data_IF_507543940282
#
_entry.id   IF_507543940282
#
_cell.length_a   1.000
_cell.length_b   1.000
_cell.length_c   1.000
_cell.angle_alpha   90.00
_cell.angle_beta   90.00
_cell.angle_gamma   90.00
#
_symmetry.space_group_name_H-M   'P 1'
#
loop_
_entity.id
_entity.type
_entity.pdbx_description
1 polymer ?
#
# COMPACT_ATOMS: atom_id res chain seq x y z
N UNK A 1 2.05 33.80 1.51
CA UNK A 1 2.34 32.93 0.50
C UNK A 1 3.32 33.25 -0.43
N UNK A 2 4.12 32.15 -0.86
CA UNK A 2 4.94 32.58 -2.00
C UNK A 2 4.49 31.81 -3.72
N UNK A 3 4.06 32.26 -4.46
CA UNK A 3 3.71 32.17 -5.74
C UNK A 3 5.04 31.20 -6.29
N UNK A 4 4.47 30.20 -6.57
CA UNK A 4 5.47 29.16 -7.65
C UNK A 4 5.32 29.80 -8.94
N UNK A 5 6.70 29.55 -9.63
CA UNK A 5 6.88 29.85 -11.24
C UNK A 5 6.04 28.63 -11.47
N UNK A 6 5.96 28.49 -12.64
CA UNK A 6 5.27 27.41 -13.91
C UNK A 6 6.11 26.26 -13.50
N UNK A 7 7.69 26.39 -13.29
CA UNK A 7 8.58 25.07 -13.67
C UNK A 7 8.58 24.57 -12.05
N UNK A 8 8.37 25.05 -11.25
CA UNK A 8 7.94 24.63 -9.57
C UNK A 8 6.54 23.95 -9.90
N UNK A 9 5.40 24.13 -10.09
CA UNK A 9 4.43 24.00 -10.53
C UNK A 9 4.46 22.32 -11.29
N UNK A 10 5.65 22.34 -12.38
CA UNK A 10 5.65 21.50 -12.55
C UNK A 10 6.33 20.43 -12.56
N UNK A 11 7.26 20.31 -11.55
CA UNK A 11 8.08 19.78 -10.78
C UNK A 11 6.99 19.28 -9.35
N UNK A 12 5.95 19.86 -9.14
CA UNK A 12 5.42 19.74 -8.23
C UNK A 12 4.45 18.37 -8.29
N UNK A 13 3.79 18.54 -10.07
CA UNK A 13 3.08 17.91 -10.95
C UNK A 13 3.72 16.64 -10.88
N UNK A 14 5.14 17.04 -11.88
CA UNK A 14 5.93 15.58 -12.18
C UNK A 14 6.23 14.88 -11.08
N UNK A 15 6.78 15.28 -10.12
CA UNK A 15 6.97 14.59 -8.65
C UNK A 15 5.76 13.44 -8.53
N UNK A 16 4.37 14.37 -8.44
CA UNK A 16 3.30 13.64 -7.90
C UNK A 16 3.24 12.33 -8.90
N UNK A 17 3.33 12.58 -10.23
CA UNK A 17 2.91 11.21 -11.22
C UNK A 17 4.38 10.37 -11.42
N UNK A 18 5.32 11.01 -10.98
CA UNK A 18 6.86 9.94 -11.87
C UNK A 18 6.67 9.70 -10.67
N UNK A 19 7.68 10.39 -9.65
CA UNK A 19 8.41 9.89 -8.68
C UNK A 19 6.63 8.93 -7.81
N UNK A 20 6.09 9.35 -7.34
CA UNK A 20 4.73 9.08 -6.82
C UNK A 20 4.57 6.82 -7.61
N UNK A 21 4.86 6.74 -8.68
CA UNK A 21 4.48 5.60 -8.87
C UNK A 21 5.85 5.26 -9.40
N UNK A 22 7.08 5.50 -8.99
CA UNK A 22 8.10 4.38 -9.26
C UNK A 22 8.06 4.23 -7.57
N UNK A 23 8.58 4.84 -7.00
CA UNK A 23 8.10 4.40 -5.39
C UNK A 23 6.95 3.58 -4.75
N UNK A 24 5.88 4.07 -5.42
CA UNK A 24 4.70 3.08 -5.06
C UNK A 24 4.95 2.07 -5.76
N UNK A 25 5.66 1.52 -6.75
CA UNK A 25 5.70 0.31 -7.60
C UNK A 25 6.33 -0.49 -6.48
N UNK A 26 7.75 0.14 -6.22
CA UNK A 26 9.09 -0.45 -5.03
C UNK A 26 8.66 -0.88 -3.93
N UNK A 27 7.28 0.34 -3.33
CA UNK A 27 7.01 0.40 -2.24
C UNK A 27 5.37 -0.80 -1.93
N UNK A 28 4.94 -1.16 -3.50
CA UNK A 28 4.06 -2.64 -2.97
C UNK A 28 5.06 -3.73 -3.96
N UNK A 29 5.87 -4.03 -4.60
CA UNK A 29 6.26 -4.94 -4.15
C UNK A 29 7.03 -5.31 -3.53
N UNK A 30 7.78 -4.75 -2.59
CA UNK A 30 8.07 -4.79 -0.82
C UNK A 30 6.75 -5.27 -0.13
N UNK A 31 5.90 -4.59 -0.18
CA UNK A 31 4.42 -5.33 0.25
C UNK A 31 4.14 -5.84 -0.18
N UNK A 32 3.92 -6.45 -1.16
CA UNK A 32 3.88 -7.77 -1.47
C UNK A 32 4.52 -9.39 -0.99
N UNK A 33 5.69 -8.78 -0.63
CA UNK A 33 6.56 -9.93 -0.36
C UNK A 33 6.65 -9.94 1.23
N UNK A 34 6.18 -8.98 2.10
CA UNK A 34 5.59 -9.07 3.32
C UNK A 34 4.65 -9.62 3.27
N UNK A 35 3.62 -9.40 2.39
CA UNK A 35 2.41 -9.80 2.58
C UNK A 35 2.58 -11.11 2.44
N UNK A 36 2.93 -11.62 1.28
CA UNK A 36 2.92 -13.54 1.19
C UNK A 36 3.74 -14.20 2.46
N UNK A 37 4.54 -13.14 3.35
CA UNK A 37 4.89 -14.26 4.50
C UNK A 37 4.36 -14.61 5.09
N UNK A 38 3.68 -13.68 5.57
CA UNK A 38 2.00 -13.63 6.67
C UNK A 38 1.35 -13.95 6.16
N UNK A 39 0.78 -14.33 4.48
CA UNK A 39 -0.40 -15.26 4.25
C UNK A 39 0.33 -16.46 4.17
N UNK A 40 1.89 -17.12 4.37
CA UNK A 40 2.19 -18.18 4.61
C UNK A 40 2.50 -18.43 5.57
N UNK A 41 2.56 -17.83 6.87
CA UNK A 41 2.49 -17.70 8.36
C UNK A 41 0.88 -18.22 8.65
N UNK A 42 -0.26 -17.64 7.93
CA UNK A 42 -1.53 -18.18 8.55
C UNK A 42 -1.92 -19.24 8.04
N UNK A 43 -1.88 -19.97 6.76
CA UNK A 43 -1.55 -20.87 5.79
C UNK A 43 -1.34 -21.92 7.04
N UNK A 44 -0.22 -22.07 7.96
CA UNK A 44 0.50 -22.90 8.17
C UNK A 44 -0.32 -23.14 9.72
N UNK A 45 -1.43 -22.24 9.84
CA UNK A 45 -2.20 -22.15 10.82
C UNK A 45 -3.75 -22.72 10.52
N UNK A 46 -3.65 -22.92 9.15
CA UNK A 46 -5.40 -23.26 8.33
C UNK A 46 -5.84 -22.84 8.11
N UNK A 47 -5.03 -21.40 7.62
CA UNK A 47 -6.11 -19.79 7.68
C UNK A 47 -6.35 -19.66 6.51
N UNK A 48 -7.01 -19.39 5.36
CA UNK A 48 -6.84 -18.65 3.94
C UNK A 48 -7.01 -17.20 4.29
N UNK A 49 -6.20 -16.57 3.69
CA UNK A 49 -6.02 -14.82 3.98
C UNK A 49 -5.01 -14.17 2.05
N UNK A 50 -5.35 -12.93 2.28
CA UNK A 50 -4.70 -12.55 1.43
C UNK A 50 -4.27 -11.17 1.40
N UNK A 51 -3.25 -11.18 2.60
CA UNK A 51 -2.06 -10.35 2.82
C UNK A 51 -1.57 -10.01 1.99
N UNK A 52 -0.95 -10.72 1.06
CA UNK A 52 -0.13 -10.51 -0.10
C UNK A 52 -0.79 -8.78 -0.57
N UNK A 53 -2.12 -9.05 -1.27
CA UNK A 53 -2.38 -7.85 -1.93
C UNK A 53 -2.74 -6.99 -0.80
N UNK A 54 -3.27 -6.87 0.51
CA UNK A 54 -3.18 -6.21 1.79
C UNK A 54 -2.06 -5.40 1.79
N UNK A 55 -0.77 -5.93 1.91
CA UNK A 55 0.65 -5.44 1.85
C UNK A 55 1.16 -4.67 0.55
N UNK A 56 0.61 -5.26 -0.43
CA UNK A 56 0.40 -4.61 -2.00
C UNK A 56 0.29 -2.97 -1.86
N UNK A 57 -1.33 -3.04 -1.59
CA UNK A 57 -1.58 -1.44 -1.88
C UNK A 57 -1.14 -0.71 -0.46
N UNK A 58 -0.97 -1.21 0.63
CA UNK A 58 -0.36 -0.31 1.83
C UNK A 58 1.20 -0.27 1.67
N UNK A 59 1.76 -0.85 1.05
CA UNK A 59 3.71 -0.69 0.57
C UNK A 59 3.11 0.45 -0.59
N UNK A 60 2.61 0.24 -1.71
CA UNK A 60 2.18 1.04 -2.61
C UNK A 60 1.48 2.36 -2.33
N UNK A 61 0.60 2.62 -1.32
CA UNK A 61 0.34 4.09 -0.84
C UNK A 61 1.32 4.50 0.24
N UNK A 62 2.60 3.86 0.90
CA UNK A 62 3.73 4.33 1.61
C UNK A 62 4.73 4.63 0.81
N UNK A 63 4.85 4.10 -0.59
CA UNK A 63 5.70 4.21 -1.90
C UNK A 63 5.75 5.21 -2.32
N UNK A 64 4.06 5.61 -2.25
CA UNK A 64 3.84 6.51 -2.99
C UNK A 64 3.87 8.10 -2.44
N UNK A 65 3.46 7.94 -0.81
CA UNK A 65 4.26 8.94 0.27
C UNK A 65 5.69 9.65 0.05
N UNK A 66 6.57 8.05 -0.13
CA UNK A 66 8.24 9.12 -0.40
C UNK A 66 8.21 9.65 -1.64
N UNK A 67 7.15 8.97 -2.65
CA UNK A 67 7.36 9.58 -3.96
C UNK A 67 6.48 11.16 -4.00
N UNK A 68 6.35 11.65 -2.79
CA UNK A 68 5.45 12.88 -2.79
C UNK A 68 4.26 12.83 -3.58
N UNK A 69 3.54 11.74 -3.40
CA UNK A 69 2.21 11.88 -4.02
C UNK A 69 1.41 11.39 -3.11
N UNK A 70 0.34 12.73 -2.79
CA UNK A 70 -0.09 12.70 -0.97
C UNK A 70 -1.59 11.86 -1.61
N UNK A 71 -2.19 12.24 -2.46
CA UNK A 71 -3.25 11.46 -3.07
C UNK A 71 -3.30 9.95 -3.26
N UNK A 72 -2.54 9.01 -4.27
CA UNK A 72 -1.77 7.60 -4.51
C UNK A 72 -1.67 7.25 -2.82
N UNK A 73 -0.83 8.01 -1.86
CA UNK A 73 -0.03 7.63 -0.60
C UNK A 73 -1.44 6.95 0.07
N UNK A 74 -2.55 8.22 0.10
CA UNK A 74 -4.06 8.20 1.13
C UNK A 74 -4.54 6.96 0.82
N UNK A 75 -4.77 6.92 -0.41
CA UNK A 75 -5.59 5.96 -1.56
C UNK A 75 -5.19 4.30 -1.36
N UNK A 76 -3.44 4.57 -1.10
CA UNK A 76 -3.14 3.00 -1.35
C UNK A 76 -3.20 2.67 0.47
N UNK A 77 -2.58 3.52 1.30
CA UNK A 77 -2.79 3.32 2.60
C UNK A 77 -3.84 2.86 2.74
N UNK A 78 -5.22 3.53 2.85
CA UNK A 78 -6.27 3.33 3.00
C UNK A 78 -7.05 2.25 2.55
N UNK A 79 -7.44 1.61 1.63
CA UNK A 79 -7.34 0.46 1.06
C UNK A 79 -6.12 -0.47 1.58
N UNK A 80 -4.81 -0.64 1.48
CA UNK A 80 -4.30 -1.25 2.38
C UNK A 80 -5.24 -1.48 4.12
N UNK A 81 -4.98 -0.83 4.49
CA UNK A 81 -5.42 -0.86 6.24
C UNK A 81 -6.57 -1.52 6.22
N UNK A 82 -7.74 -1.14 5.34
CA UNK A 82 -8.57 -1.78 5.16
C UNK A 82 -8.79 -3.26 5.03
N UNK A 83 -8.12 -3.60 3.79
CA UNK A 83 -8.30 -5.22 3.63
C UNK A 83 -7.05 -5.77 4.54
N UNK A 84 -6.13 -5.01 5.39
CA UNK A 84 -5.63 -5.64 6.57
C UNK A 84 -6.47 -6.48 7.28
N UNK A 85 -7.49 -5.50 7.80
CA UNK A 85 -8.86 -5.15 9.02
C UNK A 85 -9.80 -6.55 8.31
N UNK A 86 -10.24 -6.52 7.05
CA UNK A 86 -10.62 -7.23 6.47
C UNK A 86 -9.76 -8.72 6.67
N UNK A 87 -8.53 -9.10 6.08
CA UNK A 87 -8.62 -10.30 6.07
C UNK A 87 -7.92 -10.64 7.84
N UNK A 88 -8.19 -10.08 8.58
CA UNK A 88 -7.96 -10.12 10.27
C UNK A 88 -9.44 -10.86 11.09
N UNK A 89 -10.60 -9.86 10.26
CA UNK A 89 -12.35 -10.66 10.69
C UNK A 89 -12.28 -11.81 9.77
N UNK A 90 -11.85 -11.67 8.54
CA UNK A 90 -12.09 -13.30 8.30
C UNK A 90 -11.44 -14.20 8.90
N UNK A 91 -9.64 -14.33 9.13
CA UNK A 91 -9.54 -15.34 10.20
C UNK A 91 -10.32 -15.71 11.02
N UNK A 92 -11.10 -14.42 11.80
CA UNK A 92 -11.68 -14.77 13.19
C UNK A 92 -12.99 -15.68 12.61
N UNK A 93 -13.44 -15.02 11.40
CA UNK A 93 -14.72 -16.41 11.06
C UNK A 93 -14.34 -17.69 10.16
N UNK A 94 -13.40 -17.93 10.15
CA UNK A 94 -12.78 -19.35 9.29
C UNK A 94 -12.29 -19.87 11.00
N UNK A 95 -12.15 -19.70 11.93
CA UNK A 95 -12.23 -20.27 13.12
C UNK A 95 -13.26 -21.56 13.33
N UNK A 96 -13.37 -22.54 12.57
CA UNK A 96 -14.50 -23.89 12.97
C UNK A 96 -14.08 -24.32 14.55
N UNK A 97 -15.35 -24.15 14.93
CA UNK A 97 -15.23 -24.33 16.44
C UNK A 97 -15.10 -25.99 16.66
#
# INVERSE_FOLDING_TARGET
MKELSQREINEVNGGLLGLGLVFGGIGAALGTAIGEIVDAGTAAGGYKTNFRQSGALLGGGIGAAVGLSPILATAGIGMGVVSIVENARSIRGQKVP
#
